data_IF_516618296021
#
_entry.id   IF_516618296021
#
_cell.length_a   1.000
_cell.length_b   1.000
_cell.length_c   1.000
_cell.angle_alpha   90.00
_cell.angle_beta   90.00
_cell.angle_gamma   90.00
#
_symmetry.space_group_name_H-M   'P 1'
#
loop_
_entity.id
_entity.type
_entity.pdbx_description
1 polymer ?
#
# COMPACT_ATOMS: atom_id res chain seq x y z
N UNK A 1 -6.44 18.80 18.58
CA UNK A 1 -6.51 17.29 18.65
C UNK A 1 -6.37 16.82 19.92
N UNK A 2 -5.16 17.40 21.11
CA UNK A 2 -5.04 16.73 22.35
C UNK A 2 -6.18 17.05 23.44
N UNK A 3 -7.07 18.18 22.90
CA UNK A 3 -8.57 17.74 23.52
C UNK A 3 -8.94 17.09 23.25
N UNK A 4 -9.45 17.05 22.43
CA UNK A 4 -10.28 15.80 21.43
C UNK A 4 -9.95 14.37 21.73
N UNK A 5 -8.99 13.95 22.23
CA UNK A 5 -8.70 12.67 22.44
C UNK A 5 -8.54 12.54 24.63
N UNK A 6 -8.38 13.77 25.16
CA UNK A 6 -8.72 13.85 26.50
C UNK A 6 -10.10 13.82 26.64
N UNK A 7 -10.53 14.32 26.48
CA UNK A 7 -12.36 14.26 26.15
C UNK A 7 -12.51 12.62 25.86
N UNK A 8 -12.65 12.58 24.75
CA UNK A 8 -13.31 11.07 24.35
C UNK A 8 -12.79 9.84 24.53
N UNK A 9 -11.52 9.53 25.31
CA UNK A 9 -10.84 8.61 25.40
C UNK A 9 -10.70 6.99 25.09
N UNK A 10 -10.36 7.54 23.50
CA UNK A 10 -10.70 6.37 22.91
C UNK A 10 -9.34 5.53 22.84
N UNK A 11 -9.89 4.04 22.98
CA UNK A 11 -9.06 2.94 23.34
C UNK A 11 -8.54 2.75 21.44
N UNK A 12 -7.16 2.91 21.95
CA UNK A 12 -6.19 2.42 20.33
C UNK A 12 -6.25 1.59 19.14
N UNK A 13 -6.60 -0.04 20.47
CA UNK A 13 -6.95 -0.94 19.44
C UNK A 13 -7.51 -1.41 19.56
N UNK A 14 -9.11 -0.36 19.63
CA UNK A 14 -10.12 -0.62 18.69
C UNK A 14 -10.58 0.39 17.85
N UNK A 15 -10.51 0.15 16.55
CA UNK A 15 -10.95 1.15 15.66
C UNK A 15 -12.21 1.78 15.18
N UNK A 16 -13.43 1.09 15.77
CA UNK A 16 -14.52 1.12 15.97
C UNK A 16 -15.00 2.79 16.99
N UNK A 17 -14.27 2.05 17.84
CA UNK A 17 -14.55 3.27 19.16
C UNK A 17 -13.60 4.54 18.73
N UNK A 18 -12.30 4.20 17.93
CA UNK A 18 -11.17 5.30 17.76
C UNK A 18 -12.52 6.07 16.37
N UNK A 19 -12.59 5.23 15.61
CA UNK A 19 -13.70 5.80 14.64
C UNK A 19 -14.81 6.85 15.24
N UNK A 20 -15.74 6.35 15.83
CA UNK A 20 -17.38 7.12 16.89
C UNK A 20 -16.62 7.97 17.28
N UNK A 21 -15.34 7.73 18.28
CA UNK A 21 -15.43 8.91 19.10
C UNK A 21 -14.63 10.38 18.56
N UNK A 22 -13.23 10.05 17.51
CA UNK A 22 -12.64 11.08 17.16
C UNK A 22 -12.18 11.10 15.94
N UNK A 23 -12.73 9.99 14.62
CA UNK A 23 -12.95 9.74 13.67
C UNK A 23 -14.21 11.02 12.51
N UNK A 24 -14.40 10.81 11.05
CA UNK A 24 -15.27 11.39 10.72
C UNK A 24 -16.05 10.63 9.92
N UNK A 25 -17.33 10.69 9.11
CA UNK A 25 -18.02 9.85 8.71
C UNK A 25 -17.24 9.20 7.12
N UNK A 26 -16.65 10.29 7.10
CA UNK A 26 -16.22 9.99 5.23
C UNK A 26 -14.96 8.52 5.34
N UNK A 27 -14.20 9.08 6.96
CA UNK A 27 -13.50 7.78 7.53
C UNK A 27 -13.97 6.69 7.63
N UNK A 28 -15.16 6.15 7.77
CA UNK A 28 -15.40 5.60 8.27
C UNK A 28 -16.38 4.56 6.92
N UNK A 29 -16.65 5.53 6.02
CA UNK A 29 -17.05 4.99 4.77
C UNK A 29 -16.00 4.15 3.57
N UNK A 30 -15.28 4.65 4.12
CA UNK A 30 -13.66 4.33 3.10
C UNK A 30 -13.24 3.24 4.04
N UNK A 31 -13.13 2.99 5.22
CA UNK A 31 -12.89 2.19 6.11
C UNK A 31 -13.86 1.19 5.52
N UNK A 32 -14.88 1.10 5.44
CA UNK A 32 -16.16 -0.06 5.01
C UNK A 32 -15.82 -0.50 3.59
N UNK A 33 -15.52 0.32 2.96
CA UNK A 33 -15.22 0.47 1.45
C UNK A 33 -13.89 -0.77 1.60
N UNK A 34 -12.79 -0.43 2.39
CA UNK A 34 -11.44 -1.23 2.52
C UNK A 34 -12.19 -3.07 2.45
N UNK A 35 -12.82 -2.88 3.99
CA UNK A 35 -13.32 -4.26 3.99
C UNK A 35 -14.50 -4.88 3.18
N UNK A 36 -15.36 -4.06 2.78
CA UNK A 36 -16.23 -4.83 1.16
C UNK A 36 -14.92 -5.10 0.33
N UNK A 37 -14.09 -4.59 0.03
CA UNK A 37 -13.43 -4.45 -0.84
C UNK A 37 -12.26 -6.32 -0.92
N UNK A 38 -11.84 -6.02 -0.04
CA UNK A 38 -11.23 -7.03 0.78
C UNK A 38 -12.57 -8.44 0.55
N UNK A 39 -13.32 -8.41 1.37
CA UNK A 39 -14.38 -9.59 1.53
C UNK A 39 -14.75 -10.15 -0.47
N UNK A 40 -14.47 -9.02 -1.63
CA UNK A 40 -14.23 -9.07 -3.02
C UNK A 40 -12.92 -9.75 -3.80
N UNK A 41 -12.09 -9.62 -2.63
CA UNK A 41 -10.91 -10.05 -3.00
C UNK A 41 -10.26 -8.84 -4.22
N UNK A 42 -10.52 -7.62 -4.11
CA UNK A 42 -10.36 -6.64 -4.96
C UNK A 42 -9.44 -5.67 -4.16
N UNK A 43 -7.90 -5.57 -4.68
CA UNK A 43 -6.92 -4.47 -5.03
C UNK A 43 -7.38 -3.31 -4.51
N UNK A 44 -7.39 -2.66 -3.13
CA UNK A 44 -7.44 -0.86 -3.17
C UNK A 44 -6.13 -0.41 -2.93
N UNK A 45 -6.31 0.83 -3.34
CA UNK A 45 -5.10 1.73 -3.87
C UNK A 45 -5.13 3.05 -2.46
N UNK A 46 -4.63 3.27 -1.87
CA UNK A 46 -4.70 4.41 -0.76
C UNK A 46 -3.96 5.08 -1.13
N UNK A 47 -4.09 6.67 -1.31
CA UNK A 47 -3.92 7.49 -2.00
C UNK A 47 -2.80 8.79 -1.13
N UNK A 48 -3.78 9.40 0.36
CA UNK A 48 -2.83 9.98 1.00
C UNK A 48 -3.83 9.90 2.67
N UNK A 49 -3.56 10.75 3.68
CA UNK A 49 -3.32 10.72 4.92
C UNK A 49 -4.99 10.19 5.23
N UNK A 50 -5.66 10.34 4.39
CA UNK A 50 -7.35 10.46 5.32
C UNK A 50 -7.82 8.78 4.28
N UNK A 51 -7.07 8.15 3.60
CA UNK A 51 -7.24 7.19 3.21
C UNK A 51 -6.60 6.66 3.94
N UNK A 52 -5.58 6.90 4.07
CA UNK A 52 -4.62 5.90 4.84
C UNK A 52 -4.79 5.94 6.49
N UNK A 53 -5.54 6.92 6.92
CA UNK A 53 -6.38 6.67 8.54
C UNK A 53 -7.37 5.99 8.19
N UNK A 54 -8.22 6.04 7.37
CA UNK A 54 -9.34 5.00 6.70
C UNK A 54 -8.76 3.28 6.88
N UNK A 55 -7.86 3.24 6.27
CA UNK A 55 -7.15 1.78 6.13
C UNK A 55 -6.36 1.39 7.51
N UNK A 56 -6.26 2.50 8.33
CA UNK A 56 -5.81 1.95 10.21
C UNK A 56 -6.85 1.22 10.59
N UNK A 57 -8.23 2.02 10.79
CA UNK A 57 -9.25 1.81 10.94
C UNK A 57 -9.26 0.32 10.64
N UNK A 58 -9.78 0.19 9.28
CA UNK A 58 -9.92 -1.16 8.95
C UNK A 58 -8.98 -2.47 9.32
N UNK A 59 -8.05 -2.03 9.03
CA UNK A 59 -7.10 -2.89 9.62
C UNK A 59 -6.81 -3.30 11.40
N UNK A 60 -6.86 -2.56 11.97
CA UNK A 60 -7.75 -2.75 13.40
C UNK A 60 -8.86 -3.42 13.78
N UNK A 61 -9.84 -3.52 12.52
CA UNK A 61 -11.11 -4.35 12.79
C UNK A 61 -10.94 -5.55 11.93
N UNK A 62 -10.14 -5.65 11.37
CA UNK A 62 -9.84 -6.80 10.45
C UNK A 62 -8.72 -6.85 9.70
N UNK A 63 -7.13 -7.37 10.56
CA UNK A 63 -5.72 -7.50 9.87
C UNK A 63 -5.61 -7.67 8.32
N UNK A 64 -6.65 -8.93 7.79
CA UNK A 64 -6.20 -9.69 6.85
C UNK A 64 -6.81 -8.42 5.93
N UNK A 65 -7.15 -7.81 5.82
CA UNK A 65 -7.71 -6.60 4.97
C UNK A 65 -6.87 -5.79 4.05
N UNK A 66 -5.50 -5.58 5.22
CA UNK A 66 -4.24 -5.14 4.75
C UNK A 66 -3.74 -6.09 3.47
N UNK A 67 -3.79 -7.23 3.35
CA UNK A 67 -3.44 -7.93 2.47
C UNK A 67 -3.74 -7.12 0.66
N UNK A 68 -4.71 -6.66 0.79
CA UNK A 68 -5.57 -6.13 -0.21
C UNK A 68 -4.73 -4.27 -0.38
N UNK A 69 -4.50 -3.90 0.39
CA UNK A 69 -4.25 -2.59 0.65
C UNK A 69 -2.79 -1.99 -0.14
N UNK A 70 -3.02 -1.16 -0.82
CA UNK A 70 -1.57 -1.05 -1.36
C UNK A 70 -1.52 0.70 -1.28
N UNK A 71 -0.39 1.09 -0.78
CA UNK A 71 0.10 2.46 -0.88
C UNK A 71 0.10 2.93 -2.24
N UNK A 72 -0.29 4.22 -2.64
CA UNK A 72 -0.56 4.53 -4.12
C UNK A 72 0.73 5.66 -3.91
N UNK A 73 1.03 6.50 -3.00
CA UNK A 73 1.72 7.70 -3.06
C UNK A 73 2.26 7.95 -1.98
N UNK A 74 3.67 8.37 -1.79
CA UNK A 74 3.85 9.34 -0.32
C UNK A 74 3.32 10.92 -0.01
N UNK A 75 2.20 11.73 0.60
CA UNK A 75 1.34 12.51 0.43
C UNK A 75 3.14 13.23 1.38
N UNK A 76 2.58 14.42 1.10
CA UNK A 76 3.87 15.50 1.79
C UNK A 76 3.22 15.74 2.82
N UNK A 77 2.31 14.87 4.16
CA UNK A 77 1.72 15.01 5.08
C UNK A 77 3.05 14.40 6.43
N UNK A 78 3.19 15.00 6.83
CA UNK A 78 4.38 14.32 8.21
C UNK A 78 3.74 12.60 8.64
N UNK A 79 2.58 12.89 8.76
CA UNK A 79 1.93 12.00 9.64
C UNK A 79 1.20 10.56 8.38
N UNK A 80 0.96 10.75 7.28
CA UNK A 80 1.28 10.08 6.22
C UNK A 80 2.17 8.85 6.70
N UNK A 81 3.86 9.03 6.66
CA UNK A 81 4.76 8.51 6.61
C UNK A 81 4.10 7.95 7.76
N UNK A 82 4.15 8.53 8.96
CA UNK A 82 4.08 7.52 10.59
C UNK A 82 3.10 6.33 10.58
N UNK A 83 1.44 6.53 9.36
CA UNK A 83 0.74 5.80 9.29
C UNK A 83 0.73 4.55 8.13
N UNK A 84 1.97 4.97 7.16
CA UNK A 84 2.07 4.34 6.48
C UNK A 84 3.38 3.03 6.75
N UNK A 85 4.23 3.65 7.55
CA UNK A 85 4.93 2.64 8.72
C UNK A 85 4.40 1.94 9.39
N UNK A 86 3.58 2.31 10.36
CA UNK A 86 2.18 1.36 11.02
C UNK A 86 1.87 0.49 9.92
N UNK A 87 1.50 0.74 9.15
CA UNK A 87 1.02 -0.45 8.47
C UNK A 87 2.21 -1.58 7.45
N UNK A 88 2.95 -1.11 7.59
CA UNK A 88 3.94 -1.61 7.17
C UNK A 88 4.05 -1.59 5.29
N UNK A 89 3.94 -0.65 4.90
CA UNK A 89 3.14 -0.63 3.70
C UNK A 89 4.28 0.76 3.15
N UNK A 90 5.03 0.32 1.73
CA UNK A 90 5.79 0.99 0.87
C UNK A 90 5.28 1.83 -0.21
N UNK A 91 5.06 2.85 -0.71
CA UNK A 91 4.20 3.67 -1.61
C UNK A 91 4.78 3.16 -3.07
N UNK A 92 4.20 2.99 -4.08
CA UNK A 92 4.48 2.34 -5.49
C UNK A 92 4.82 3.23 -5.94
N UNK A 93 4.78 4.68 -5.55
CA UNK A 93 5.26 5.62 -6.87
C UNK A 93 5.82 6.90 -5.42
N UNK A 94 6.66 7.26 -5.57
CA UNK A 94 7.44 8.77 -5.07
C UNK A 94 7.39 10.01 -5.95
N UNK A 95 6.76 10.57 -6.20
CA UNK A 95 7.06 11.67 -7.05
C UNK A 95 6.31 13.11 -6.50
N UNK A 96 6.91 13.04 -4.93
CA UNK A 96 6.20 14.49 -4.30
C UNK A 96 4.71 15.59 -4.91
N UNK A 97 3.91 14.42 -5.44
CA UNK A 97 2.41 15.02 -5.15
C UNK A 97 2.20 15.00 -4.48
N UNK A 98 1.38 16.28 -4.64
CA UNK A 98 0.48 17.52 -3.78
C UNK A 98 -1.08 17.43 -3.89
N UNK A 99 -1.72 16.86 -5.23
CA UNK A 99 -2.83 17.31 -5.63
C UNK A 99 -3.97 16.72 -4.55
N UNK A 100 -3.75 14.97 -4.61
CA UNK A 100 -4.54 14.49 -3.70
C UNK A 100 -5.75 14.08 -4.01
N UNK A 101 -6.76 13.72 -3.66
CA UNK A 101 -8.34 13.24 -4.67
C UNK A 101 -8.13 11.79 -5.42
N UNK A 102 -7.33 11.06 -5.23
CA UNK A 102 -7.06 9.97 -5.74
C UNK A 102 -6.54 10.49 -7.41
N UNK A 103 -5.87 11.77 -7.50
CA UNK A 103 -5.29 12.10 -8.74
C UNK A 103 -3.86 11.43 -9.02
N UNK A 104 -3.45 10.68 -8.05
CA UNK A 104 -1.83 10.28 -8.00
C UNK A 104 -1.94 8.00 -8.61
N UNK A 105 -3.57 8.06 -8.22
CA UNK A 105 -3.71 6.67 -9.12
C UNK A 105 -4.08 6.53 -10.53
N UNK A 106 -4.18 7.42 -11.19
CA UNK A 106 -4.31 7.65 -12.05
C UNK A 106 -2.57 7.04 -13.29
N UNK A 107 -1.75 7.65 -12.12
CA UNK A 107 -0.56 7.20 -12.89
C UNK A 107 -0.30 5.31 -12.03
N UNK A 108 -0.91 4.95 -10.99
CA UNK A 108 -0.21 3.62 -9.91
C UNK A 108 -0.82 2.52 -11.12
N UNK A 109 -2.52 2.88 -11.69
CA UNK A 109 -2.77 2.06 -11.73
C UNK A 109 -2.34 1.50 -12.80
N UNK A 110 -1.66 2.10 -14.08
CA UNK A 110 -1.34 1.21 -15.58
C UNK A 110 0.32 0.04 -14.41
N UNK A 111 0.85 0.45 -13.29
CA UNK A 111 1.73 -0.20 -12.64
C UNK A 111 1.03 -1.18 -12.04
N UNK A 112 0.08 -1.24 -11.51
CA UNK A 112 -0.79 -2.41 -11.14
C UNK A 112 -1.48 -3.53 -12.11
N UNK A 113 -1.70 -2.93 -13.42
CA UNK A 113 -2.04 -4.10 -14.29
C UNK A 113 -1.07 -4.38 -15.29
N UNK A 114 0.27 -3.41 -15.36
CA UNK A 114 1.26 -4.30 -15.61
C UNK A 114 1.54 -5.25 -15.17
N UNK A 115 1.76 -5.05 -13.49
CA UNK A 115 2.36 -6.34 -12.84
C UNK A 115 1.42 -7.76 -12.52
N UNK A 116 -0.23 -7.07 -13.04
CA UNK A 116 -1.00 -8.13 -12.77
C UNK A 116 -0.80 -8.66 -14.33
N UNK A 117 -0.11 -8.06 -15.52
CA UNK A 117 0.05 -9.07 -16.85
C UNK A 117 1.05 -9.52 -16.75
N UNK A 118 2.82 -9.19 -16.08
CA UNK A 118 3.93 -9.68 -15.63
C UNK A 118 3.56 -10.97 -15.04
N UNK A 119 2.62 -11.21 -14.02
CA UNK A 119 3.00 -12.42 -13.28
C UNK A 119 1.46 -13.19 -13.81
N UNK A 120 0.56 -13.17 -14.78
CA UNK A 120 -0.13 -13.80 -15.57
C UNK A 120 0.39 -14.27 -16.81
N UNK A 121 1.67 -13.70 -17.37
CA UNK A 121 1.93 -13.70 -19.12
C UNK A 121 3.44 -14.79 -19.17
N UNK A 122 4.18 -14.24 -17.71
CA UNK A 122 5.50 -14.96 -18.18
C UNK A 122 5.20 -16.29 -17.42
N UNK A 123 5.87 -17.47 -18.37
CA UNK A 123 6.19 -18.99 -18.66
C UNK A 123 7.67 -18.93 -17.19
N UNK A 124 7.68 -19.48 -16.85
CA UNK A 124 8.76 -20.16 -15.60
C UNK A 124 10.04 -20.20 -16.44
N UNK A 125 11.23 -20.00 -15.97
CA UNK A 125 12.42 -20.57 -16.80
C UNK A 125 12.51 -21.69 -17.21
N UNK A 126 11.52 -22.67 -16.92
CA UNK A 126 11.54 -23.97 -17.61
C UNK A 126 10.73 -23.89 -18.59
N UNK A 127 9.66 -23.22 -18.30
CA UNK A 127 9.07 -22.99 -19.34
C UNK A 127 9.09 -22.55 -20.62
N UNK A 128 10.29 -21.24 -20.32
CA UNK A 128 10.79 -20.72 -21.32
C UNK A 128 12.13 -21.25 -21.94
N UNK A 129 12.72 -22.37 -21.43
CA UNK A 129 13.85 -23.09 -22.15
C UNK A 129 15.30 -22.30 -21.96
N UNK A 130 15.02 -21.70 -21.22
CA UNK A 130 15.90 -20.79 -21.27
C UNK A 130 17.38 -21.67 -20.39
N UNK A 131 18.27 -22.35 -21.01
CA UNK A 131 19.35 -22.86 -20.45
C UNK A 131 20.33 -22.41 -19.69
N UNK A 132 20.31 -22.54 -18.40
CA UNK A 132 20.82 -21.81 -17.51
C UNK A 132 22.93 -22.13 -18.15
N UNK A 133 23.24 -20.86 -18.30
CA UNK A 133 24.59 -20.49 -18.41
C UNK A 133 25.27 -20.82 -17.68
N UNK A 134 25.42 -22.14 -17.00
CA UNK A 134 26.26 -22.21 -16.09
C UNK A 134 27.64 -22.31 -17.03
N UNK A 135 28.78 -22.06 -16.21
CA UNK A 135 30.44 -22.16 -16.44
C UNK A 135 31.12 -21.78 -17.89
N UNK A 136 31.02 -20.69 -18.28
CA UNK A 136 32.08 -20.02 -18.88
C UNK A 136 33.05 -19.46 -18.10
N UNK A 137 34.34 -20.66 -18.39
CA UNK A 137 35.52 -20.01 -17.52
C UNK A 137 36.25 -18.64 -17.30
N UNK A 138 36.68 -17.78 -16.70
CA UNK A 138 37.19 -17.08 -16.28
C UNK A 138 38.77 -16.87 -17.24
N UNK A 139 38.37 -16.14 -18.69
CA UNK A 139 39.76 -16.60 -19.79
C UNK A 139 40.18 -14.98 -19.62
N UNK A 140 39.55 -14.27 -18.94
CA UNK A 140 39.68 -12.61 -19.04
C UNK A 140 41.25 -12.25 -18.68
N UNK A 141 41.57 -12.83 -17.26
CA UNK A 141 42.62 -12.40 -16.30
C UNK A 141 44.27 -12.76 -16.91
N UNK A 142 44.35 -12.56 -18.12
CA UNK A 142 45.67 -12.60 -18.55
C UNK A 142 46.06 -11.61 -19.64
N UNK A 143 46.46 -10.56 -19.49
CA UNK A 143 47.36 -9.81 -20.46
C UNK A 143 47.14 -7.77 -19.60
N UNK A 144 48.13 -7.73 -18.92
CA UNK A 144 48.55 -6.16 -18.31
C UNK A 144 49.62 -6.36 -17.17
N UNK A 145 50.89 -6.86 -17.93
CA UNK A 145 51.73 -6.22 -17.35
C UNK A 145 52.48 -5.34 -17.69
#
# INVERSE_FOLDING_TARGET
MKRALARNKSDSEDGLDVLSKVGGFEIGELAGLILGACKCRKPVLVDGFISTAAALIAGSICPPAMDFVFAAHRSADPGHEIMLSHLKKSPLLDLDLRLGEGTDVVLERPLMDSAAVLLSKYMTFEEAAVSEAGAGTDSWRLSAS
#
